data_IF_369109797846
#
_entry.id   IF_369109797846
#
_cell.length_a   1.000
_cell.length_b   1.000
_cell.length_c   1.000
_cell.angle_alpha   90.00
_cell.angle_beta   90.00
_cell.angle_gamma   90.00
#
_symmetry.space_group_name_H-M   'P 1'
#
loop_
_entity.id
_entity.type
_entity.pdbx_description
1 polymer ?
#
# COMPACT_ATOMS: atom_id res chain seq x y z
N UNK A 1 -28.07 3.36 -0.67
CA UNK A 1 -26.93 3.43 0.65
C UNK A 1 -25.39 2.12 -0.44
N UNK A 2 -25.67 1.45 -0.68
CA UNK A 2 -25.05 0.30 -1.90
C UNK A 2 -23.95 0.91 -2.35
N UNK A 3 -24.76 1.48 -3.39
CA UNK A 3 -24.23 2.24 -4.82
C UNK A 3 -23.40 3.33 -4.03
N UNK A 4 -23.57 3.85 -3.21
CA UNK A 4 -22.93 5.14 -2.51
C UNK A 4 -21.37 4.15 -1.92
N UNK A 5 -21.30 3.38 -1.53
CA UNK A 5 -20.59 2.43 -1.23
C UNK A 5 -19.71 1.88 -2.04
N UNK A 6 -20.15 1.43 -3.30
CA UNK A 6 -19.34 0.83 -4.28
C UNK A 6 -18.46 1.98 -5.55
N UNK A 7 -19.58 3.35 -5.51
CA UNK A 7 -18.99 4.02 -5.78
C UNK A 7 -17.84 5.52 -4.98
N UNK A 8 -17.85 5.35 -3.78
CA UNK A 8 -16.65 5.42 -2.53
C UNK A 8 -15.50 4.53 -2.76
N UNK A 9 -16.16 3.28 -3.24
CA UNK A 9 -14.67 2.32 -2.72
C UNK A 9 -13.49 2.21 -4.66
N UNK A 10 -14.89 2.80 -5.76
CA UNK A 10 -13.92 2.78 -7.00
C UNK A 10 -13.29 4.13 -7.10
N UNK A 11 -13.80 5.43 -6.17
CA UNK A 11 -13.13 6.55 -6.30
C UNK A 11 -11.60 6.67 -5.91
N UNK A 12 -11.48 5.88 -4.19
CA UNK A 12 -10.66 5.50 -3.85
C UNK A 12 -9.77 4.65 -4.87
N UNK A 13 -10.20 3.51 -5.00
CA UNK A 13 -8.98 2.90 -6.46
C UNK A 13 -8.83 3.49 -6.86
N UNK A 14 -9.18 4.27 -7.81
CA UNK A 14 -8.42 4.91 -9.15
C UNK A 14 -7.79 6.09 -8.59
N UNK A 15 -8.29 6.63 -7.56
CA UNK A 15 -7.30 7.27 -7.00
C UNK A 15 -5.96 7.14 -6.58
N UNK A 16 -6.03 5.65 -5.82
CA UNK A 16 -4.52 5.11 -5.24
C UNK A 16 -3.80 4.35 -6.50
N UNK A 17 -4.63 3.88 -8.13
CA UNK A 17 -4.04 3.51 -9.08
C UNK A 17 -2.79 5.18 -9.73
N UNK A 18 -3.63 6.10 -9.80
CA UNK A 18 -3.14 7.11 -10.16
C UNK A 18 -2.03 7.55 -9.44
N UNK A 19 -1.75 7.51 -7.93
CA UNK A 19 -0.97 7.68 -7.00
C UNK A 19 0.52 6.98 -7.58
N UNK A 20 -0.05 5.79 -7.24
CA UNK A 20 1.07 4.70 -7.63
C UNK A 20 1.66 4.54 -9.04
N UNK A 21 0.79 4.94 -9.80
CA UNK A 21 1.22 5.25 -11.32
C UNK A 21 2.21 6.56 -11.87
N UNK A 22 1.90 7.99 -11.19
CA UNK A 22 2.28 8.72 -11.34
C UNK A 22 3.61 9.23 -10.45
N UNK A 23 3.43 8.85 -9.04
CA UNK A 23 5.17 9.01 -8.23
C UNK A 23 5.94 8.70 -8.85
N UNK A 24 6.38 7.31 -9.48
CA UNK A 24 7.35 6.70 -10.34
C UNK A 24 7.96 7.74 -11.38
N UNK A 25 6.85 8.01 -12.24
CA UNK A 25 6.65 8.57 -13.37
C UNK A 25 7.46 10.49 -13.30
N UNK A 26 6.80 10.83 -12.23
CA UNK A 26 7.05 12.41 -11.41
C UNK A 26 8.45 12.52 -10.71
N UNK A 27 8.93 10.86 -10.19
CA UNK A 27 9.73 11.20 -9.62
C UNK A 27 11.34 10.83 -10.21
N UNK A 28 10.63 10.03 -11.33
CA UNK A 28 11.88 9.86 -12.06
C UNK A 28 12.58 10.66 -13.30
N UNK A 29 11.27 11.46 -13.96
CA UNK A 29 11.42 12.39 -14.14
C UNK A 29 12.43 13.75 -13.75
N UNK A 30 11.60 14.25 -12.59
CA UNK A 30 12.61 14.84 -11.77
C UNK A 30 14.00 14.42 -11.49
N UNK A 31 14.11 13.42 -10.73
CA UNK A 31 16.01 12.81 -10.51
C UNK A 31 16.54 12.64 -11.96
N UNK A 32 16.04 12.03 -12.90
CA UNK A 32 16.73 11.80 -14.08
C UNK A 32 16.91 13.77 -15.11
N UNK A 33 15.98 14.41 -15.34
CA UNK A 33 16.34 15.75 -15.15
C UNK A 33 17.51 16.51 -14.27
N UNK A 34 17.75 16.13 -12.98
CA UNK A 34 18.35 16.78 -12.26
C UNK A 34 19.77 16.22 -12.67
N UNK A 35 20.14 15.38 -12.50
CA UNK A 35 21.00 14.23 -12.82
C UNK A 35 22.13 14.51 -14.02
N UNK A 36 20.93 15.22 -15.06
CA UNK A 36 21.94 15.11 -16.41
C UNK A 36 22.61 16.56 -16.84
N UNK A 37 22.26 17.44 -15.64
CA UNK A 37 23.07 18.66 -15.44
C UNK A 37 24.95 17.83 -15.19
N UNK A 38 25.49 18.80 -15.36
CA UNK A 38 26.93 18.13 -15.76
C UNK A 38 27.39 18.09 -13.69
N UNK A 39 28.24 16.88 -13.93
CA UNK A 39 28.05 16.59 -11.96
C UNK A 39 29.30 17.62 -11.59
N UNK A 40 29.77 18.76 -12.29
CA UNK A 40 31.13 19.09 -12.14
C UNK A 40 31.04 20.79 -10.74
N UNK A 41 29.46 20.66 -10.35
CA UNK A 41 29.54 21.56 -9.15
C UNK A 41 28.25 20.60 -8.71
N UNK A 42 28.35 20.73 -7.41
CA UNK A 42 27.19 20.48 -6.46
C UNK A 42 26.35 21.72 -6.65
N UNK A 43 25.53 21.63 -6.82
CA UNK A 43 24.49 23.00 -6.86
C UNK A 43 23.69 22.88 -5.06
N UNK A 44 23.97 24.45 -4.39
CA UNK A 44 23.67 24.07 -3.31
C UNK A 44 21.80 23.51 -3.41
N UNK A 45 21.12 23.27 -4.14
CA UNK A 45 19.76 22.96 -4.27
C UNK A 45 19.64 21.18 -4.14
N UNK A 46 20.47 20.29 -4.12
CA UNK A 46 20.06 18.79 -4.34
C UNK A 46 19.38 18.60 -3.30
N UNK A 47 20.14 19.35 -1.86
CA UNK A 47 19.90 18.75 -0.38
C UNK A 47 18.43 19.24 -0.22
N UNK A 48 17.90 20.26 -0.32
CA UNK A 48 16.51 21.27 -0.38
C UNK A 48 15.74 20.24 -1.24
N UNK A 49 15.87 19.87 -2.47
CA UNK A 49 15.07 19.25 -3.26
C UNK A 49 14.75 17.91 -2.88
N UNK A 50 15.66 17.37 -2.01
CA UNK A 50 16.04 15.72 -1.94
C UNK A 50 14.88 15.43 -0.45
N UNK A 51 15.50 16.22 0.01
CA UNK A 51 14.02 16.57 1.58
C UNK A 51 13.17 16.97 1.00
N UNK A 52 12.83 17.82 0.31
CA UNK A 52 11.25 18.24 0.28
C UNK A 52 10.55 16.79 -0.97
N UNK A 53 11.74 16.19 -1.64
CA UNK A 53 11.04 14.79 -2.30
C UNK A 53 10.53 13.36 -1.67
N UNK A 54 11.36 14.20 -0.52
CA UNK A 54 11.32 12.98 1.08
C UNK A 54 10.12 12.84 1.78
N UNK A 55 9.89 14.30 2.25
CA UNK A 55 9.15 14.61 2.95
C UNK A 55 7.54 14.75 2.14
N UNK A 56 7.60 14.76 0.89
CA UNK A 56 6.22 14.58 0.02
C UNK A 56 5.93 12.97 -0.19
N UNK A 57 7.46 12.23 -0.38
CA UNK A 57 6.68 10.49 -0.41
C UNK A 57 6.22 10.18 0.99
N UNK A 58 6.90 10.72 1.42
CA UNK A 58 6.24 10.22 3.24
C UNK A 58 4.82 10.49 3.19
N UNK A 59 4.83 11.61 3.15
CA UNK A 59 3.07 12.16 3.17
C UNK A 59 2.19 11.08 2.55
N UNK A 60 2.68 10.76 1.24
CA UNK A 60 1.63 10.28 0.52
C UNK A 60 1.82 8.50 0.80
N UNK A 61 2.66 8.33 1.94
CA UNK A 61 2.43 6.67 1.79
C UNK A 61 1.89 6.66 2.85
N UNK A 62 1.84 7.88 4.03
CA UNK A 62 1.48 7.71 5.03
C UNK A 62 -0.61 8.05 4.84
N UNK A 63 -0.67 8.64 3.57
CA UNK A 63 -2.00 8.63 3.16
C UNK A 63 -2.69 7.55 2.31
N UNK A 64 -1.67 6.98 1.68
CA UNK A 64 -1.83 5.15 1.31
C UNK A 64 -2.27 4.53 2.45
N UNK A 65 -1.43 4.36 3.84
CA UNK A 65 -1.81 3.55 4.33
C UNK A 65 -3.18 3.86 5.31
N UNK A 66 -3.53 4.93 4.99
CA UNK A 66 -4.71 5.25 5.96
C UNK A 66 -5.75 5.12 4.73
N UNK A 67 -6.27 5.10 3.20
CA UNK A 67 -6.43 4.90 1.51
C UNK A 67 -6.95 3.27 2.03
N UNK A 68 -5.85 2.57 2.53
CA UNK A 68 -6.13 1.02 2.77
C UNK A 68 -7.21 0.73 3.65
N UNK A 69 -6.74 1.35 4.84
CA UNK A 69 -8.16 1.18 6.07
C UNK A 69 -9.78 1.38 6.06
N UNK A 70 -9.40 3.02 5.33
CA UNK A 70 -10.56 3.01 4.78
C UNK A 70 -11.46 2.19 3.69
N UNK A 71 -10.76 1.64 3.31
CA UNK A 71 -11.08 0.82 1.95
C UNK A 71 -11.46 -0.49 2.68
N UNK A 72 -10.79 -0.88 3.13
CA UNK A 72 -11.04 -2.33 4.15
C UNK A 72 -12.45 -2.17 4.57
N UNK A 73 -12.62 -0.86 5.45
CA UNK A 73 -13.80 -0.70 5.94
C UNK A 73 -15.11 -1.01 5.31
N UNK A 74 -15.18 -0.13 3.87
CA UNK A 74 -15.77 -0.04 2.77
C UNK A 74 -16.19 -1.43 2.60
N UNK A 75 -15.54 -2.16 1.95
CA UNK A 75 -15.61 -3.86 1.44
C UNK A 75 -16.45 -4.71 2.66
N UNK A 76 -15.84 -4.42 3.93
CA UNK A 76 -16.45 -5.31 4.68
C UNK A 76 -17.94 -4.71 5.26
N UNK A 77 -18.31 -3.36 5.02
CA UNK A 77 -19.72 -2.80 5.52
C UNK A 77 -20.36 -3.62 3.81
N UNK A 78 -20.13 -3.25 2.48
CA UNK A 78 -20.82 -3.45 1.49
C UNK A 78 -20.45 -5.29 1.45
N UNK A 79 -19.92 -6.42 2.23
CA UNK A 79 -20.29 -7.56 2.27
C UNK A 79 -21.25 -7.88 3.02
N UNK A 80 -21.52 -7.33 4.02
CA UNK A 80 -22.22 -7.26 5.13
C UNK A 80 -23.75 -7.10 4.19
N UNK A 81 -23.96 -6.28 3.55
CA UNK A 81 -24.75 -5.94 2.54
C UNK A 81 -25.51 -6.47 1.94
N UNK A 82 -24.59 -7.20 1.28
CA UNK A 82 -24.73 -8.36 0.02
C UNK A 82 -25.32 -9.70 0.72
N UNK A 83 -24.68 -10.24 2.37
CA UNK A 83 -24.59 -11.12 2.51
C UNK A 83 -26.50 -10.91 2.98
N UNK A 84 -26.95 -9.85 3.88
CA UNK A 84 -28.17 -9.59 4.73
C UNK A 84 -29.09 -9.66 3.54
N UNK A 85 -28.96 -9.24 2.49
CA UNK A 85 -29.84 -9.20 1.19
C UNK A 85 -29.66 -10.23 0.14
N UNK A 86 -28.73 -11.06 0.50
CA UNK A 86 -28.58 -12.66 -0.20
C UNK A 86 -28.44 -12.15 -1.64
N UNK A 87 -27.96 -11.56 -2.10
CA UNK A 87 -27.94 -11.06 -3.46
C UNK A 87 -26.46 -11.43 -4.05
N UNK A 88 -26.05 -11.43 -5.39
CA UNK A 88 -24.65 -11.68 -5.67
C UNK A 88 -23.89 -10.17 -5.87
N UNK A 89 -22.92 -9.46 -4.97
CA UNK A 89 -22.40 -8.22 -5.62
C UNK A 89 -21.10 -8.46 -5.34
N UNK A 90 -20.10 -7.21 -5.24
CA UNK A 90 -18.71 -6.98 -5.74
C UNK A 90 -17.75 -7.39 -5.11
N UNK A 91 -18.01 -7.69 -3.40
CA UNK A 91 -17.26 -7.60 -2.39
C UNK A 91 -17.57 -9.00 -1.73
N UNK A 92 -18.83 -9.98 -2.28
CA UNK A 92 -18.36 -11.15 -1.89
C UNK A 92 -17.20 -12.23 -2.24
N UNK A 93 -18.15 -12.18 -3.55
CA UNK A 93 -16.80 -13.17 -4.46
C UNK A 93 -15.67 -12.16 -5.42
N UNK A 94 -15.05 -11.34 -4.63
CA UNK A 94 -13.78 -11.20 -4.71
C UNK A 94 -12.28 -11.73 -4.27
N UNK A 95 -12.07 -11.73 -5.61
CA UNK A 95 -10.08 -12.40 -5.61
C UNK A 95 -9.69 -11.50 -4.27
N UNK A 96 -9.21 -12.11 -3.39
CA UNK A 96 -8.40 -11.73 -2.08
C UNK A 96 -6.94 -12.10 -2.64
N UNK A 97 -5.78 -11.29 -3.38
CA UNK A 97 -4.62 -11.39 -3.85
C UNK A 97 -4.59 -12.33 -5.09
N UNK A 98 -3.16 -11.72 -6.04
CA UNK A 98 -2.97 -12.84 -7.03
C UNK A 98 -1.77 -13.34 -6.25
N UNK A 99 -2.49 -15.00 -5.95
CA UNK A 99 -1.81 -15.59 -5.33
C UNK A 99 -1.01 -15.68 -4.21
N UNK A 100 -1.72 -14.87 -3.36
CA UNK A 100 -2.06 -15.09 -1.51
C UNK A 100 -1.13 -14.03 -1.45
N UNK A 101 -0.12 -13.43 -2.29
CA UNK A 101 1.63 -12.54 -1.57
C UNK A 101 1.40 -11.20 -2.11
N UNK A 102 0.89 -10.64 -3.33
CA UNK A 102 0.53 -9.95 -3.98
C UNK A 102 -0.38 -9.65 -3.88
N UNK A 103 -0.50 -8.10 -3.07
CA UNK A 103 -1.79 -7.68 -2.38
C UNK A 103 -1.25 -6.15 -3.15
N UNK A 104 -2.47 -4.84 -3.07
CA UNK A 104 -1.92 -3.82 -2.84
C UNK A 104 -1.22 -2.72 -2.31
N UNK A 105 -1.42 -3.64 -0.94
CA UNK A 105 -0.45 -2.91 0.47
C UNK A 105 1.15 -3.22 -0.05
N UNK A 106 1.12 -4.21 -0.52
CA UNK A 106 2.54 -4.82 -0.78
C UNK A 106 3.47 -4.19 -2.08
N UNK A 107 2.88 -3.79 -2.83
CA UNK A 107 2.92 -2.83 -3.98
C UNK A 107 3.17 -1.19 -3.06
N UNK A 108 2.55 -0.93 -2.69
CA UNK A 108 2.55 0.54 -2.31
C UNK A 108 3.77 0.21 -0.72
N UNK A 109 4.33 -0.89 -0.22
CA UNK A 109 5.73 -1.20 0.52
C UNK A 109 6.44 -0.90 -0.19
N UNK A 110 6.50 -1.35 -1.40
CA UNK A 110 7.80 -1.74 -1.93
C UNK A 110 8.25 -0.70 -2.40
N UNK A 111 6.94 0.02 -3.42
CA UNK A 111 7.50 1.52 -4.83
C UNK A 111 7.47 2.97 -3.54
N UNK A 112 6.85 2.87 -2.06
CA UNK A 112 6.85 4.23 -1.75
C UNK A 112 8.68 4.51 -0.92
N UNK A 113 9.24 2.95 -0.54
CA UNK A 113 10.37 3.14 0.33
C UNK A 113 11.69 3.59 -0.42
N UNK A 114 11.13 2.68 -2.24
CA UNK A 114 11.87 2.77 -3.48
C UNK A 114 11.98 4.25 -4.07
N UNK A 115 11.15 4.93 -3.78
CA UNK A 115 10.94 6.52 -4.01
C UNK A 115 11.97 7.71 -3.18
N UNK A 116 11.10 7.03 -1.88
CA UNK A 116 12.23 7.81 -1.09
C UNK A 116 13.33 7.41 -0.98
N UNK A 117 13.95 6.63 -0.74
CA UNK A 117 15.32 6.10 -1.13
C UNK A 117 15.77 6.65 -2.15
N UNK A 118 15.39 7.60 -3.34
CA UNK A 118 16.33 7.96 -4.15
C UNK A 118 16.05 9.74 -4.09
N UNK A 119 14.94 9.97 -3.41
CA UNK A 119 15.38 11.06 -2.51
C UNK A 119 16.21 11.25 -1.87
N UNK A 120 16.46 10.39 -0.73
CA UNK A 120 17.31 10.48 0.47
C UNK A 120 18.70 10.69 -0.15
N UNK A 121 18.78 9.67 -1.33
CA UNK A 121 20.08 9.69 -1.79
C UNK A 121 20.41 11.10 -2.73
N UNK A 122 19.39 11.65 -2.89
CA UNK A 122 19.64 13.41 -3.96
C UNK A 122 20.09 13.96 -2.42
N UNK A 123 19.40 13.79 -1.36
CA UNK A 123 20.00 14.63 -0.10
C UNK A 123 21.01 14.71 0.03
N UNK A 124 21.70 13.46 -0.11
CA UNK A 124 22.64 13.07 0.66
C UNK A 124 23.89 13.26 -0.08
N UNK A 125 24.00 13.42 -1.55
CA UNK A 125 24.53 12.93 -2.76
C UNK A 125 25.98 14.08 -2.41
N UNK A 126 25.94 14.98 -2.10
CA UNK A 126 27.36 16.08 -1.29
C UNK A 126 27.66 15.84 0.41
N UNK A 127 27.10 14.65 0.77
CA UNK A 127 28.13 14.55 1.89
C UNK A 127 29.03 13.42 1.73
N UNK A 128 28.85 12.03 1.26
CA UNK A 128 29.82 11.02 1.29
C UNK A 128 28.86 9.78 0.50
N UNK A 129 29.39 9.26 -0.65
CA UNK A 129 29.00 8.51 -1.21
C UNK A 129 28.76 7.10 -0.13
N UNK A 130 29.91 6.74 0.18
CA UNK A 130 28.87 5.64 1.48
C UNK A 130 28.17 5.63 2.56
N UNK A 131 28.36 7.18 3.13
CA UNK A 131 27.36 7.31 4.16
C UNK A 131 26.01 7.56 3.45
N UNK A 132 25.76 8.26 2.30
CA UNK A 132 24.32 8.47 1.49
C UNK A 132 23.94 6.85 1.30
N UNK A 133 24.78 5.69 0.50
CA UNK A 133 24.39 4.62 0.72
C UNK A 133 23.47 3.89 1.89
N UNK A 134 24.14 3.81 2.88
CA UNK A 134 23.80 3.31 4.41
C UNK A 134 22.48 3.87 4.76
N UNK A 135 22.64 4.96 4.62
CA UNK A 135 21.32 6.17 5.21
C UNK A 135 20.12 5.29 4.27
N UNK A 136 20.22 5.64 2.77
CA UNK A 136 19.55 5.02 2.06
C UNK A 136 18.68 4.23 1.97
N UNK A 137 19.97 2.46 2.63
CA UNK A 137 19.39 1.82 2.64
C UNK A 137 18.70 0.92 3.95
N UNK A 138 19.26 1.75 5.16
CA UNK A 138 18.86 2.11 6.58
C UNK A 138 17.25 2.59 6.39
N UNK A 139 16.91 3.42 5.58
CA UNK A 139 15.65 4.10 5.74
C UNK A 139 14.81 3.50 4.80
N UNK A 140 15.27 2.59 3.34
CA UNK A 140 14.57 1.65 3.03
C UNK A 140 13.66 0.41 4.01
N UNK A 141 15.52 -0.19 4.15
CA UNK A 141 14.80 -1.19 5.37
C UNK A 141 13.95 -1.32 6.39
N UNK A 142 13.91 0.01 6.94
CA UNK A 142 13.16 1.02 8.36
C UNK A 142 11.45 0.86 7.87
N UNK A 143 11.20 1.89 6.33
CA UNK A 143 10.25 1.56 6.11
C UNK A 143 9.63 0.15 5.32
N UNK A 144 10.17 -0.73 4.30
CA UNK A 144 9.84 -1.66 3.78
C UNK A 144 9.30 -2.92 4.90
N UNK A 145 10.43 -2.93 5.69
CA UNK A 145 9.89 -4.22 7.00
C UNK A 145 8.79 -4.11 7.72
N UNK A 146 8.67 -2.52 7.79
CA UNK A 146 7.50 -2.65 8.78
C UNK A 146 6.11 -2.52 7.89
N UNK A 147 6.79 -2.29 6.62
CA UNK A 147 5.49 -2.19 5.54
C UNK A 147 5.03 -3.41 5.35
N UNK A 148 5.52 -4.21 5.13
CA UNK A 148 5.67 -5.94 5.23
C UNK A 148 5.44 -6.95 6.13
N UNK A 149 5.47 -6.30 7.24
CA UNK A 149 5.18 -6.58 8.07
C UNK A 149 3.60 -6.55 8.92
N UNK A 150 3.06 -4.93 8.17
CA UNK A 150 1.68 -5.25 8.59
C UNK A 150 0.76 -5.06 7.38
N UNK A 151 1.38 -5.94 6.45
CA UNK A 151 0.76 -6.57 5.33
C UNK A 151 0.40 -7.95 5.40
N UNK A 152 1.59 -8.42 6.12
CA UNK A 152 1.68 -9.89 6.60
C UNK A 152 -0.13 -9.94 8.12
N UNK A 153 0.67 -8.89 8.93
CA UNK A 153 -0.44 -9.02 10.20
C UNK A 153 -1.80 -8.87 9.50
N UNK A 154 -2.04 -7.62 8.79
CA UNK A 154 -3.29 -7.62 8.10
C UNK A 154 -3.90 -8.84 7.43
N UNK A 155 -3.04 -9.49 6.28
CA UNK A 155 -3.82 -10.76 6.17
C UNK A 155 -3.82 -12.07 6.93
N UNK A 156 -2.90 -11.97 7.73
CA UNK A 156 -3.21 -13.28 9.09
C UNK A 156 -4.58 -12.81 9.71
N UNK A 157 -4.74 -11.45 10.14
CA UNK A 157 -6.33 -11.08 10.59
C UNK A 157 -7.52 -11.29 9.91
N UNK A 158 -7.40 -11.24 8.66
CA UNK A 158 -8.45 -12.07 7.78
C UNK A 158 -8.40 -13.41 7.77
N UNK A 159 -7.72 -13.93 7.38
CA UNK A 159 -7.62 -15.68 7.46
C UNK A 159 -8.03 -16.12 8.95
N UNK A 160 -8.31 -15.62 10.03
CA UNK A 160 -8.36 -15.93 11.38
C UNK A 160 -9.96 -15.28 11.50
N UNK A 161 -10.17 -14.65 10.71
CA UNK A 161 -11.58 -14.07 10.99
C UNK A 161 -12.70 -15.09 9.92
N UNK A 162 -12.05 -15.42 9.21
CA UNK A 162 -12.40 -16.78 8.24
C UNK A 162 -12.43 -18.01 9.05
N UNK A 163 -11.63 -18.45 9.51
CA UNK A 163 -11.80 -19.25 10.05
C UNK A 163 -12.61 -19.49 11.65
N UNK A 164 -12.80 -18.70 12.37
CA UNK A 164 -13.44 -18.10 13.15
C UNK A 164 -15.64 -17.91 12.63
N UNK A 165 -15.51 -17.87 11.35
CA UNK A 165 -16.86 -17.78 10.52
C UNK A 165 -17.03 -18.81 10.29
N UNK A 166 -15.64 -19.67 9.56
CA UNK A 166 -16.61 -21.09 9.58
C UNK A 166 -16.88 -21.91 10.50
N UNK A 167 -15.97 -22.03 11.72
CA UNK A 167 -16.58 -22.65 12.67
C UNK A 167 -17.68 -22.32 13.54
N UNK A 168 -18.42 -20.89 13.54
CA UNK A 168 -19.25 -20.73 13.61
C UNK A 168 -20.55 -21.17 12.77
N UNK A 169 -19.74 -21.24 11.43
CA UNK A 169 -21.51 -21.73 11.07
C UNK A 169 -20.90 -23.51 10.80
N UNK A 170 -20.38 -24.00 11.18
CA UNK A 170 -20.61 -25.61 11.11
C UNK A 170 -20.97 -25.85 12.47
N UNK A 171 -20.68 -24.70 13.79
CA UNK A 171 -21.32 -24.99 15.19
C UNK A 171 -22.58 -24.54 15.14
N UNK A 172 -23.63 -23.99 13.83
CA UNK A 172 -24.44 -23.52 13.76
C UNK A 172 -25.57 -24.56 12.95
N UNK A 173 -24.72 -25.27 12.35
CA UNK A 173 -25.67 -26.27 11.40
C UNK A 173 -25.48 -27.72 11.91
N UNK A 174 -25.53 -28.19 13.37
CA UNK A 174 -25.61 -29.28 13.62
C UNK A 174 -26.64 -30.72 13.10
N UNK A 175 -27.42 -30.10 11.81
CA UNK A 175 -28.18 -31.47 11.11
C UNK A 175 -27.78 -31.92 9.95
N UNK A 176 -26.57 -31.78 9.63
CA UNK A 176 -25.45 -32.80 8.51
C UNK A 176 -24.96 -33.40 9.15
N UNK A 177 -24.54 -33.77 10.51
CA UNK A 177 -23.81 -34.76 11.35
C UNK A 177 -24.89 -36.68 11.32
N UNK A 178 -25.55 -36.12 11.10
CA UNK A 178 -26.61 -37.42 11.33
C UNK A 178 -27.13 -38.45 10.36
N UNK A 179 -26.97 -38.66 9.39
CA UNK A 179 -27.29 -39.88 8.49
C UNK A 179 -26.30 -40.92 9.05
N UNK A 180 -27.08 -42.47 8.57
CA UNK A 180 -26.17 -43.97 9.22
C UNK A 180 -25.36 -44.02 8.53
#
# INVERSE_FOLDING_TARGET
>A
MYQEICVSYRAIDDFRAKLLSLLPVVSGVGVGLLLGKDPGDPEPIWLPVGVFGSVVTLGLFAYELYGIRKCGGLIAAGRRIELTWNFPGQFDGRPHALGGLINEPFAAALVYPAVLAGWAYLALAGWSERGAVIVVAVLFGALFLPGSLLCIRMHLRDMREREAEAARRSAADPASGGAP
#
